data_IF_433494417338
#
_entry.id   IF_433494417338
#
_cell.length_a   1.000
_cell.length_b   1.000
_cell.length_c   1.000
_cell.angle_alpha   90.00
_cell.angle_beta   90.00
_cell.angle_gamma   90.00
#
_symmetry.space_group_name_H-M   'P 1'
#
loop_
_entity.id
_entity.type
_entity.pdbx_description
1 polymer ?
#
# COMPACT_ATOMS: atom_id res chain seq x y z
N UNK A 1 -34.15 -23.82 -0.32
CA UNK A 1 -33.62 -22.56 0.14
C UNK A 1 -31.81 -22.92 0.21
N UNK A 2 -31.00 -22.26 -0.58
CA UNK A 2 -29.94 -22.83 -0.74
C UNK A 2 -29.31 -21.24 -0.32
N UNK A 3 -28.46 -21.37 0.66
CA UNK A 3 -27.50 -20.08 0.74
C UNK A 3 -26.67 -20.08 -0.49
N UNK A 4 -26.65 -18.69 -0.63
CA UNK A 4 -26.00 -18.27 -1.68
C UNK A 4 -24.48 -17.91 -0.72
N UNK A 5 -23.40 -19.19 -1.28
CA UNK A 5 -22.06 -18.85 -0.87
C UNK A 5 -21.84 -17.03 -1.75
N UNK A 6 -21.62 -16.12 -0.92
CA UNK A 6 -21.30 -14.92 -1.17
C UNK A 6 -19.83 -15.10 -1.33
N UNK A 7 -19.65 -15.68 -2.60
CA UNK A 7 -18.34 -15.45 -3.14
C UNK A 7 -17.68 -14.13 -3.43
N UNK A 8 -15.93 -14.04 -2.73
CA UNK A 8 -15.78 -12.76 -2.61
C UNK A 8 -15.25 -12.37 -4.15
N UNK A 9 -16.46 -11.31 -4.35
CA UNK A 9 -16.41 -10.89 -5.74
C UNK A 9 -16.80 -9.47 -5.33
N UNK A 10 -15.26 -8.63 -5.72
CA UNK A 10 -15.06 -6.97 -6.11
C UNK A 10 -15.83 -7.08 -7.39
N UNK A 11 -16.86 -7.67 -7.33
CA UNK A 11 -18.10 -7.46 -8.76
C UNK A 11 -18.08 -5.82 -8.77
N UNK A 12 -17.49 -5.28 -9.89
CA UNK A 12 -17.35 -3.74 -10.28
C UNK A 12 -19.50 -3.67 -11.18
N UNK A 13 -20.16 -2.88 -10.51
CA UNK A 13 -21.15 -2.72 -11.41
C UNK A 13 -20.94 -2.57 -12.51
N UNK A 14 -21.89 -2.78 -13.24
CA UNK A 14 -22.18 -2.13 -14.68
C UNK A 14 -23.77 -1.78 -14.70
N UNK A 15 -23.68 -0.18 -14.72
CA UNK A 15 -24.79 0.20 -15.25
C UNK A 15 -25.51 0.16 -16.79
N UNK A 16 -26.62 0.27 -16.87
CA UNK A 16 -26.75 0.07 -18.70
C UNK A 16 -27.86 0.97 -18.72
N UNK A 17 -27.92 1.50 -20.11
CA UNK A 17 -28.82 2.37 -20.26
C UNK A 17 -30.32 2.27 -19.90
N UNK A 18 -31.30 2.99 -19.65
CA UNK A 18 -32.84 2.73 -19.18
C UNK A 18 -32.71 1.58 -18.58
N UNK A 19 -31.80 1.11 -17.85
CA UNK A 19 -31.98 0.59 -16.42
C UNK A 19 -32.21 1.28 -15.16
N UNK A 20 -33.53 0.52 -14.39
CA UNK A 20 -34.14 1.11 -13.62
C UNK A 20 -33.27 1.05 -12.28
N UNK A 21 -33.12 2.24 -11.87
CA UNK A 21 -31.71 2.15 -10.58
C UNK A 21 -32.46 1.37 -9.03
N UNK A 22 -31.94 0.72 -8.64
CA UNK A 22 -32.51 0.41 -7.67
C UNK A 22 -31.77 0.56 -5.95
N UNK A 23 -32.26 1.00 -4.92
CA UNK A 23 -31.65 1.01 -3.63
C UNK A 23 -30.38 -0.34 -3.32
N UNK A 24 -30.72 -1.41 -3.96
CA UNK A 24 -29.50 -1.95 -3.74
C UNK A 24 -28.03 -2.08 -4.75
N UNK A 25 -28.81 -1.75 -6.14
CA UNK A 25 -27.11 -1.31 -6.61
C UNK A 25 -26.85 -0.46 -5.98
N UNK A 26 -27.45 0.90 -5.46
CA UNK A 26 -26.26 2.03 -4.45
C UNK A 26 -25.69 1.25 -3.34
N UNK A 27 -26.58 0.56 -2.84
CA UNK A 27 -26.24 -0.49 -1.55
C UNK A 27 -24.56 -1.15 -2.07
N UNK A 28 -24.78 -2.60 -2.41
CA UNK A 28 -23.63 -2.81 -3.84
C UNK A 28 -22.30 -1.73 -4.20
N UNK A 29 -22.91 -0.51 -4.84
CA UNK A 29 -21.61 0.32 -4.96
C UNK A 29 -21.10 0.54 -4.02
N UNK A 30 -21.22 1.44 -2.76
CA UNK A 30 -21.47 1.89 -1.60
C UNK A 30 -20.15 0.68 -0.33
N UNK A 31 -20.99 -0.63 -0.90
CA UNK A 31 -20.22 -2.03 -0.40
C UNK A 31 -18.66 -2.62 -0.70
N UNK A 32 -18.91 -1.99 -2.38
CA UNK A 32 -17.80 -2.26 -3.26
C UNK A 32 -16.82 -1.45 -2.71
N UNK A 33 -17.05 0.05 -3.25
CA UNK A 33 -16.47 0.86 -2.69
C UNK A 33 -15.36 0.62 -1.22
N UNK A 34 -16.50 0.59 -0.09
CA UNK A 34 -16.31 0.80 1.05
C UNK A 34 -14.83 -0.59 0.90
N UNK A 35 -15.19 -1.99 0.18
CA UNK A 35 -14.44 -3.28 0.52
C UNK A 35 -13.18 -2.65 -0.35
N UNK A 36 -12.93 -1.72 -0.93
CA UNK A 36 -11.37 -0.95 -2.11
C UNK A 36 -11.06 -0.55 -1.10
N UNK A 37 -11.62 0.63 -0.18
CA UNK A 37 -10.54 1.60 0.40
C UNK A 37 -10.53 0.51 1.41
N UNK A 38 -10.66 -0.83 2.24
CA UNK A 38 -10.27 -1.57 3.06
C UNK A 38 -9.19 -2.10 2.75
N UNK A 39 -9.08 -2.85 1.51
CA UNK A 39 -8.08 -3.82 0.57
C UNK A 39 -7.00 -2.52 0.10
N UNK A 40 -7.13 -1.16 0.33
CA UNK A 40 -6.16 0.44 0.13
C UNK A 40 -5.48 0.00 1.24
N UNK A 41 -6.15 0.01 2.46
CA UNK A 41 -5.09 0.09 3.43
C UNK A 41 -4.86 -1.11 3.90
N UNK A 42 -5.02 -1.77 4.12
CA UNK A 42 -4.68 -3.36 4.37
C UNK A 42 -3.63 -4.04 3.65
N UNK A 43 -3.45 -3.65 2.16
CA UNK A 43 -2.64 -3.83 1.32
C UNK A 43 -1.48 -3.26 1.18
N UNK A 44 -1.86 -1.71 1.10
CA UNK A 44 -0.65 -0.67 0.98
C UNK A 44 -0.59 0.13 2.32
N UNK A 45 -0.94 -0.13 2.96
CA UNK A 45 -0.57 0.75 4.41
C UNK A 45 -0.44 -0.43 5.59
N UNK A 46 -1.16 -1.49 5.45
CA UNK A 46 -0.55 -2.57 6.72
C UNK A 46 -0.74 -2.02 8.17
N UNK A 47 -1.59 -0.91 8.23
CA UNK A 47 -1.42 -0.35 9.18
C UNK A 47 -2.63 -0.42 10.12
N UNK A 48 -3.03 0.17 11.33
CA UNK A 48 -4.17 -0.10 12.32
C UNK A 48 -4.11 1.08 12.99
N UNK A 49 -4.79 1.71 13.96
CA UNK A 49 -4.85 2.99 14.89
C UNK A 49 -5.60 4.12 14.29
N UNK A 50 -5.06 5.11 15.04
CA UNK A 50 -5.25 6.77 14.94
C UNK A 50 -4.89 7.18 13.89
N UNK A 51 -5.62 7.82 13.13
CA UNK A 51 -4.74 8.35 11.64
C UNK A 51 -5.19 9.94 11.73
N UNK A 52 -6.11 10.26 12.33
CA UNK A 52 -6.20 11.58 12.84
C UNK A 52 -7.24 12.01 13.83
N UNK A 53 -6.91 13.20 14.97
CA UNK A 53 -7.64 13.42 15.83
C UNK A 53 -8.08 12.60 16.70
N UNK A 54 -9.24 12.34 17.34
CA UNK A 54 -10.06 11.81 18.82
C UNK A 54 -9.04 12.20 19.96
N UNK A 55 -8.84 13.45 19.88
CA UNK A 55 -8.49 14.18 20.99
C UNK A 55 -9.36 13.69 22.22
N UNK A 56 -8.74 13.52 23.41
CA UNK A 56 -9.32 13.00 24.95
C UNK A 56 -9.17 14.29 25.71
N UNK A 57 -10.53 14.97 26.17
CA UNK A 57 -10.23 15.32 27.50
C UNK A 57 -11.59 15.26 28.62
N UNK A 58 -10.52 15.11 29.81
CA UNK A 58 -11.56 14.71 30.63
C UNK A 58 -12.53 16.38 31.53
N UNK A 59 -13.94 15.89 31.11
CA UNK A 59 -14.79 16.13 32.02
C UNK A 59 -15.80 16.17 32.89
N UNK A 60 -15.36 16.64 34.18
CA UNK A 60 -15.88 15.92 35.77
C UNK A 60 -15.99 14.07 35.39
N UNK A 61 -17.09 13.81 35.21
CA UNK A 61 -17.57 12.06 35.01
C UNK A 61 -17.90 11.69 33.68
N UNK A 62 -16.81 12.54 32.70
CA UNK A 62 -17.38 12.39 31.48
C UNK A 62 -15.62 12.50 30.38
N UNK A 63 -15.47 11.39 29.63
CA UNK A 63 -14.12 11.32 28.81
C UNK A 63 -15.12 12.19 27.61
N UNK A 64 -14.59 13.57 27.14
CA UNK A 64 -15.14 13.92 25.59
C UNK A 64 -14.12 13.38 24.98
N UNK A 65 -14.28 12.92 24.20
CA UNK A 65 -13.39 12.80 22.54
C UNK A 65 -13.38 13.68 21.51
N UNK A 66 -12.86 14.22 20.86
CA UNK A 66 -13.04 14.96 19.48
C UNK A 66 -13.21 14.50 18.56
N UNK A 67 -13.46 14.79 17.67
CA UNK A 67 -13.72 14.45 15.92
C UNK A 67 -12.42 13.28 15.55
N UNK A 68 -12.11 12.65 14.99
CA UNK A 68 -11.18 11.67 14.61
C UNK A 68 -11.73 10.82 13.32
N UNK A 69 -10.39 10.17 12.64
CA UNK A 69 -10.45 9.11 11.74
C UNK A 69 -9.50 7.92 11.91
N UNK A 70 -9.84 6.60 12.22
CA UNK A 70 -8.88 5.35 12.72
C UNK A 70 -9.02 4.07 11.55
N UNK A 71 -8.27 3.62 11.73
CA UNK A 71 -8.44 2.07 11.06
C UNK A 71 -8.12 1.27 12.04
N UNK A 72 -8.90 -0.01 11.88
CA UNK A 72 -8.69 -1.65 12.82
C UNK A 72 -7.70 -2.13 11.22
N UNK A 73 -7.45 -3.96 12.03
CA UNK A 73 -6.65 -4.22 11.48
C UNK A 73 -7.19 -5.05 10.20
N UNK A 74 -8.51 -4.72 9.84
CA UNK A 74 -9.04 -5.05 8.18
C UNK A 74 -9.08 -4.06 7.34
N UNK A 75 -8.79 -2.89 8.09
CA UNK A 75 -8.40 -2.03 7.05
C UNK A 75 -10.23 -0.79 7.05
N UNK A 76 -10.55 -1.68 8.36
CA UNK A 76 -11.99 -0.69 8.11
C UNK A 76 -11.67 0.73 9.07
N UNK A 77 -12.33 1.57 8.16
CA UNK A 77 -12.59 3.28 8.35
C UNK A 77 -13.78 3.25 9.71
N UNK A 78 -12.69 3.76 10.49
CA UNK A 78 -13.95 4.30 12.06
C UNK A 78 -13.27 6.31 12.01
N UNK A 79 -14.63 6.55 11.65
CA UNK A 79 -14.60 8.21 11.39
C UNK A 79 -15.70 8.72 12.35
N UNK A 80 -15.24 9.63 12.83
CA UNK A 80 -15.95 10.13 14.23
C UNK A 80 -15.76 11.80 13.78
N UNK A 81 -16.86 12.28 13.31
CA UNK A 81 -17.39 13.63 12.59
C UNK A 81 -17.26 14.54 13.77
N UNK A 82 -17.94 14.24 15.04
CA UNK A 82 -18.13 15.32 15.75
C UNK A 82 -17.58 14.66 17.32
N UNK A 83 -17.78 15.71 18.18
CA UNK A 83 -17.06 15.34 19.64
C UNK A 83 -18.05 14.59 20.22
N UNK A 84 -17.68 13.12 20.66
CA UNK A 84 -18.80 12.39 21.75
C UNK A 84 -18.32 12.71 23.23
N UNK A 85 -19.35 12.32 24.14
CA UNK A 85 -19.14 12.75 25.49
C UNK A 85 -19.25 10.97 26.12
N UNK A 86 -18.47 10.48 26.21
CA UNK A 86 -18.38 9.03 27.22
C UNK A 86 -18.21 8.97 28.21
N UNK A 87 -19.46 8.46 28.91
CA UNK A 87 -19.13 8.47 30.45
C UNK A 87 -18.74 7.36 30.88
N UNK A 88 -17.78 7.45 32.33
CA UNK A 88 -16.61 7.03 32.95
C UNK A 88 -17.64 5.83 33.07
N UNK A 89 -16.98 4.69 33.55
CA UNK A 89 -17.44 3.72 34.18
C UNK A 89 -17.74 3.70 35.35
N UNK A 90 -19.44 3.04 35.64
CA UNK A 90 -19.67 3.19 36.74
C UNK A 90 -20.20 1.97 37.23
N UNK A 91 -19.70 1.57 38.69
CA UNK A 91 -19.40 2.39 39.76
C UNK A 91 -17.90 2.92 39.30
N UNK A 92 -17.39 3.93 39.61
CA UNK A 92 -16.18 4.11 39.82
C UNK A 92 -15.04 3.52 40.63
N UNK A 93 -14.24 2.26 40.66
CA UNK A 93 -13.72 1.61 41.75
C UNK A 93 -12.28 2.09 42.32
N UNK A 94 -11.91 1.96 43.34
CA UNK A 94 -10.93 2.80 43.90
C UNK A 94 -9.55 2.24 43.37
N UNK A 95 -8.50 2.43 42.82
CA UNK A 95 -7.39 1.88 42.53
C UNK A 95 -7.05 1.41 41.18
N UNK A 96 -7.86 1.66 40.17
CA UNK A 96 -7.90 0.90 39.22
C UNK A 96 -7.56 1.73 37.59
N UNK A 97 -7.31 0.50 36.83
CA UNK A 97 -7.01 1.08 35.36
C UNK A 97 -8.04 0.74 34.28
N UNK A 98 -8.59 1.75 33.36
CA UNK A 98 -9.64 1.40 32.23
C UNK A 98 -9.27 1.27 31.16
N UNK A 99 -9.06 1.10 29.89
CA UNK A 99 -8.86 1.34 28.44
C UNK A 99 -10.07 2.11 27.80
N UNK A 100 -10.34 2.78 27.27
CA UNK A 100 -11.42 2.92 26.34
C UNK A 100 -10.58 3.03 24.87
N UNK A 101 -11.56 2.34 24.34
CA UNK A 101 -11.13 1.70 22.94
C UNK A 101 -12.54 1.73 21.79
N UNK A 102 -11.98 2.74 20.60
CA UNK A 102 -12.97 2.41 19.87
C UNK A 102 -13.05 1.34 18.83
N UNK A 103 -14.14 0.52 18.39
CA UNK A 103 -14.07 -0.76 17.11
C UNK A 103 -15.11 0.03 15.94
N UNK A 104 -15.05 -0.67 14.79
CA UNK A 104 -15.93 -0.93 14.04
C UNK A 104 -17.20 -1.67 14.16
N UNK A 105 -18.46 -1.04 14.08
CA UNK A 105 -19.83 -1.66 14.08
C UNK A 105 -20.56 -2.06 12.96
N UNK A 106 -20.69 -3.72 12.85
CA UNK A 106 -21.14 -3.95 11.44
C UNK A 106 -22.54 -3.81 11.38
N UNK A 107 -23.08 -3.35 10.40
CA UNK A 107 -24.49 -3.13 9.92
C UNK A 107 -25.22 -3.75 11.20
N UNK A 108 -25.29 -5.12 11.43
CA UNK A 108 -26.09 -6.23 12.19
C UNK A 108 -25.78 -5.74 13.62
N UNK A 109 -24.94 -5.16 14.36
CA UNK A 109 -24.45 -4.71 15.51
C UNK A 109 -24.92 -3.96 15.80
N UNK A 110 -25.04 -2.81 15.23
CA UNK A 110 -25.91 -1.51 15.24
C UNK A 110 -27.43 -1.32 14.75
N UNK A 111 -27.76 -2.35 14.10
CA UNK A 111 -29.21 -2.75 14.20
C UNK A 111 -29.87 -3.13 15.61
N UNK A 112 -28.99 -4.44 15.96
CA UNK A 112 -29.60 -5.31 16.88
C UNK A 112 -30.62 -6.11 16.24
N UNK A 113 -31.29 -6.61 16.61
CA UNK A 113 -32.78 -7.32 16.65
C UNK A 113 -33.95 -6.46 16.19
N UNK A 114 -33.87 -5.29 15.87
CA UNK A 114 -34.78 -4.47 15.45
C UNK A 114 -35.52 -4.96 14.39
N UNK A 115 -36.97 -4.94 14.19
CA UNK A 115 -37.33 -5.62 12.81
C UNK A 115 -37.36 -3.85 11.71
N UNK A 116 -37.36 -4.88 10.11
CA UNK A 116 -37.04 -4.01 9.92
C UNK A 116 -37.83 -3.23 9.04
N UNK A 117 -38.63 -2.37 9.83
CA UNK A 117 -40.35 -2.22 9.25
C UNK A 117 -40.48 -0.85 9.15
N UNK A 118 -40.04 -0.09 8.85
CA UNK A 118 -40.25 1.51 8.08
C UNK A 118 -39.19 1.71 6.91
N UNK A 119 -39.74 1.76 5.80
CA UNK A 119 -39.11 2.39 4.62
C UNK A 119 -38.22 4.15 4.68
N UNK A 120 -38.54 4.18 5.70
CA UNK A 120 -38.21 5.92 6.29
C UNK A 120 -37.68 5.92 7.70
N UNK A 121 -37.81 5.00 8.91
CA UNK A 121 -38.43 5.50 10.07
C UNK A 121 -36.70 6.03 10.13
N UNK A 122 -36.91 7.18 11.25
CA UNK A 122 -35.67 7.67 12.72
C UNK A 122 -34.04 7.00 11.77
N UNK A 123 -34.23 6.36 10.54
CA UNK A 123 -32.74 6.01 10.40
C UNK A 123 -32.04 7.31 9.32
N UNK A 124 -31.48 7.87 10.77
CA UNK A 124 -29.90 8.85 10.02
C UNK A 124 -29.31 7.92 9.44
N UNK A 125 -29.25 8.49 7.67
CA UNK A 125 -27.90 7.56 7.03
C UNK A 125 -26.55 7.68 6.89
N UNK A 126 -26.78 8.59 7.88
CA UNK A 126 -25.20 9.33 7.97
C UNK A 126 -24.48 9.18 9.61
N UNK A 127 -24.81 8.11 10.49
CA UNK A 127 -24.31 7.73 11.51
C UNK A 127 -23.48 6.49 11.64
N UNK A 128 -21.91 7.13 11.40
CA UNK A 128 -20.88 6.29 11.65
C UNK A 128 -20.50 5.29 12.55
N UNK A 129 -20.35 4.02 12.07
CA UNK A 129 -20.04 3.01 12.50
C UNK A 129 -18.94 2.54 13.25
N UNK A 130 -19.48 2.98 14.66
CA UNK A 130 -18.51 2.76 15.15
C UNK A 130 -18.78 2.48 16.82
N UNK A 131 -18.46 1.73 17.70
CA UNK A 131 -18.91 1.60 19.40
C UNK A 131 -17.43 2.02 20.46
N UNK A 132 -17.96 2.30 21.43
CA UNK A 132 -17.06 2.73 22.22
C UNK A 132 -17.50 1.90 23.35
N UNK A 133 -16.31 1.81 24.21
CA UNK A 133 -15.88 0.45 25.13
C UNK A 133 -14.78 0.38 26.19
N UNK A 134 -15.46 1.05 27.29
CA UNK A 134 -14.25 0.85 28.49
C UNK A 134 -14.30 -0.80 28.84
N UNK A 135 -12.77 -0.99 28.97
CA UNK A 135 -12.37 -2.23 29.24
C UNK A 135 -11.17 -2.21 30.70
N UNK A 136 -11.60 -2.76 31.58
CA UNK A 136 -10.66 -2.50 33.07
C UNK A 136 -9.23 -3.51 32.39
N UNK A 137 -8.11 -2.67 32.71
CA UNK A 137 -6.79 -3.02 32.52
C UNK A 137 -6.51 -3.80 34.07
N UNK A 138 -6.99 -3.44 35.32
CA UNK A 138 -6.72 -4.06 37.08
C UNK A 138 -6.46 -3.05 37.36
N UNK A 139 -5.75 -3.48 38.66
CA UNK A 139 -5.28 -2.71 39.73
C UNK A 139 -3.76 -2.18 38.77
N UNK A 140 -3.68 -0.99 39.31
CA UNK A 140 -2.36 -0.60 39.43
C UNK A 140 -2.03 0.97 39.67
N UNK A 141 -0.89 1.32 40.15
CA UNK A 141 0.05 2.70 40.51
C UNK A 141 -0.19 3.40 39.33
N UNK A 142 -0.57 4.84 39.62
CA UNK A 142 -0.61 5.68 39.08
C UNK A 142 1.21 6.34 38.64
N UNK A 143 0.45 5.84 36.83
CA UNK A 143 1.82 5.90 36.23
C UNK A 143 2.77 5.04 36.01
N UNK A 144 2.71 3.83 36.61
CA UNK A 144 3.13 2.33 36.24
C UNK A 144 2.53 2.24 34.62
N UNK A 145 3.07 1.62 33.91
CA UNK A 145 3.14 0.66 32.73
C UNK A 145 2.24 -0.30 33.00
N UNK A 146 0.85 -0.81 32.49
CA UNK A 146 -0.06 -1.82 32.89
C UNK A 146 -0.10 -2.40 31.56
N UNK A 147 -0.52 -3.77 31.02
CA UNK A 147 -0.45 -3.99 30.03
C UNK A 147 -1.85 -3.55 29.67
N UNK A 148 -2.29 -3.94 28.55
CA UNK A 148 -4.06 -3.90 27.91
C UNK A 148 -4.89 -4.50 28.69
N UNK A 149 -5.95 -4.16 29.15
CA UNK A 149 -7.11 -5.35 29.56
C UNK A 149 -6.90 -6.46 29.00
N UNK A 150 -7.35 -7.45 29.66
CA UNK A 150 -7.46 -8.94 29.16
C UNK A 150 -8.37 -9.26 27.70
N UNK A 151 -9.19 -8.25 28.04
CA UNK A 151 -10.36 -8.62 26.58
C UNK A 151 -10.34 -7.46 25.49
N UNK A 152 -9.62 -7.17 25.40
CA UNK A 152 -9.14 -6.03 24.38
C UNK A 152 -8.93 -6.17 23.35
N UNK A 153 -9.32 -6.73 22.15
CA UNK A 153 -8.68 -7.02 20.68
C UNK A 153 -8.21 -6.12 20.26
N UNK A 154 -6.56 -6.09 20.47
CA UNK A 154 -5.84 -5.11 19.35
C UNK A 154 -6.01 -5.34 17.65
N UNK A 155 -5.71 -4.44 17.30
CA UNK A 155 -6.47 -4.37 15.91
C UNK A 155 -7.29 -4.30 15.67
N UNK A 156 -8.43 -4.87 16.03
CA UNK A 156 -9.92 -4.48 15.90
C UNK A 156 -10.49 -3.79 16.30
N UNK A 157 -10.13 -3.23 17.91
CA UNK A 157 -10.43 -2.42 18.83
C UNK A 157 -8.88 -1.55 19.14
N UNK A 158 -9.35 -0.32 18.99
CA UNK A 158 -8.22 0.57 18.94
C UNK A 158 -8.02 1.30 20.24
N UNK A 159 -6.75 1.44 21.14
CA UNK A 159 -7.02 1.87 22.05
C UNK A 159 -6.55 3.81 22.11
N UNK A 160 -7.94 4.92 22.97
CA UNK A 160 -8.17 6.05 22.88
C UNK A 160 -7.10 6.81 23.98
N UNK A 161 -7.55 5.94 24.86
CA UNK A 161 -6.66 6.14 26.43
C UNK A 161 -7.05 5.11 27.43
N UNK A 162 -6.18 5.51 27.98
CA UNK A 162 -6.67 4.92 29.57
C UNK A 162 -6.64 5.87 30.73
N UNK A 163 -7.76 5.36 31.62
CA UNK A 163 -8.37 6.34 32.85
C UNK A 163 -7.59 5.48 33.56
N UNK A 164 -7.13 6.23 34.79
CA UNK A 164 -6.23 5.41 36.26
C UNK A 164 -7.08 6.20 37.01
N UNK A 165 -7.54 5.44 37.73
CA UNK A 165 -8.28 5.90 39.23
C UNK A 165 -6.83 5.26 40.33
N UNK A 166 -6.51 6.48 41.27
CA UNK A 166 -6.31 6.32 42.59
C UNK A 166 -6.93 6.49 43.46
N UNK A 167 -7.11 6.40 44.81
CA UNK A 167 -8.13 6.11 46.04
C UNK A 167 -7.28 7.71 46.60
N UNK A 168 -8.08 8.88 46.58
CA UNK A 168 -8.29 10.26 47.01
C UNK A 168 -7.41 11.44 46.16
N UNK A 169 -7.02 10.64 44.44
CA UNK A 169 -6.35 11.15 43.44
C UNK A 169 -6.67 11.86 42.58
N UNK A 170 -7.82 13.24 41.53
CA UNK A 170 -8.00 13.28 40.65
C UNK A 170 -7.36 11.98 39.45
N UNK A 171 -8.86 11.67 38.33
CA UNK A 171 -8.48 10.29 37.44
C UNK A 171 -7.93 11.27 36.86
N UNK A 172 -6.49 10.31 36.01
CA UNK A 172 -5.78 10.65 34.78
C UNK A 172 -5.80 9.92 33.48
N UNK A 173 -6.04 10.67 32.91
CA UNK A 173 -5.63 10.24 31.83
C UNK A 173 -4.36 9.87 30.46
N UNK A 174 -4.18 8.66 30.41
CA UNK A 174 -3.14 8.49 29.47
C UNK A 174 -3.25 8.17 28.45
N UNK A 175 -2.69 9.06 27.21
CA UNK A 175 -3.14 8.82 25.72
C UNK A 175 -2.01 7.93 25.11
N UNK A 176 -0.79 7.93 25.76
CA UNK A 176 0.56 7.65 25.64
C UNK A 176 0.46 6.05 24.60
N UNK A 177 -0.99 5.35 25.30
CA UNK A 177 -0.47 4.21 24.67
C UNK A 177 -1.47 3.80 23.15
N UNK A 178 -1.80 5.41 22.54
CA UNK A 178 -2.54 4.89 21.22
C UNK A 178 -1.45 4.70 20.48
N UNK A 179 -1.96 3.60 19.74
CA UNK A 179 -1.19 3.66 18.14
C UNK A 179 -2.05 4.35 17.00
N UNK A 180 -0.90 5.14 16.43
CA UNK A 180 -0.88 6.01 15.62
C UNK A 180 -0.99 5.25 14.41
N UNK A 181 -1.83 5.12 13.38
CA UNK A 181 -1.68 4.95 11.83
C UNK A 181 -0.09 5.26 11.24
N UNK A 182 0.56 4.62 11.00
CA UNK A 182 1.66 5.12 10.02
C UNK A 182 1.12 4.59 8.60
N UNK A 183 1.20 5.54 7.52
CA UNK A 183 1.26 5.43 6.17
C UNK A 183 2.34 4.34 5.62
N UNK A 184 2.01 3.37 5.18
CA UNK A 184 3.73 3.26 4.72
C UNK A 184 4.52 3.99 3.74
N UNK A 185 5.74 4.49 4.09
CA UNK A 185 6.37 4.79 3.30
C UNK A 185 6.45 4.92 2.31
N UNK A 186 5.76 5.70 1.57
CA UNK A 186 6.08 5.57 -0.14
C UNK A 186 7.37 5.35 -1.14
N UNK A 187 7.24 4.43 -1.66
CA UNK A 187 8.49 3.87 -2.52
C UNK A 187 8.85 5.10 -3.20
N UNK A 188 10.45 5.04 -2.87
CA UNK A 188 10.88 6.18 -4.21
C UNK A 188 10.83 5.57 -4.91
N UNK A 189 10.25 5.73 -6.07
CA UNK A 189 10.17 5.75 -7.72
C UNK A 189 10.65 6.69 -8.63
N UNK A 190 11.61 6.05 -9.46
CA UNK A 190 11.98 6.55 -10.08
C UNK A 190 12.08 5.60 -11.57
N UNK A 191 12.01 6.43 -12.69
CA UNK A 191 11.14 5.68 -14.09
C UNK A 191 12.95 7.02 -14.51
N UNK A 192 13.10 5.93 -16.19
CA UNK A 192 14.57 6.67 -17.35
C UNK A 192 14.24 6.03 -18.65
N UNK A 193 14.58 6.57 -19.56
CA UNK A 193 14.79 6.02 -20.77
C UNK A 193 16.25 6.35 -21.21
N UNK A 194 16.94 4.73 -21.58
CA UNK A 194 18.26 5.24 -22.14
C UNK A 194 17.76 5.04 -24.13
N UNK A 195 18.31 5.81 -24.52
CA UNK A 195 18.05 6.25 -25.84
C UNK A 195 18.63 4.93 -26.96
N UNK A 196 18.56 4.49 -27.89
CA UNK A 196 19.14 3.65 -28.92
C UNK A 196 21.03 4.25 -29.25
N UNK A 197 21.69 3.74 -29.35
CA UNK A 197 23.17 3.98 -29.73
C UNK A 197 23.66 5.45 -28.25
N UNK A 198 22.82 5.13 -27.26
CA UNK A 198 23.45 5.85 -26.59
C UNK A 198 24.28 5.04 -25.35
N UNK A 199 24.48 3.47 -25.50
CA UNK A 199 25.21 3.05 -24.14
C UNK A 199 25.66 1.69 -25.08
N UNK A 200 27.52 1.25 -24.55
CA UNK A 200 27.67 -0.13 -25.49
C UNK A 200 26.88 -1.17 -24.52
N UNK A 201 26.55 -1.98 -25.88
CA UNK A 201 25.69 -3.36 -25.29
C UNK A 201 27.27 -4.14 -25.68
N UNK A 202 27.05 -5.86 -24.80
CA UNK A 202 27.46 -6.54 -24.92
C UNK A 202 27.48 -8.04 -25.03
N UNK A 203 27.93 -8.77 -26.37
CA UNK A 203 27.37 -9.62 -26.82
C UNK A 203 27.48 -9.43 -28.20
N UNK A 204 26.03 -10.78 -28.84
CA UNK A 204 25.73 -10.75 -30.09
C UNK A 204 24.45 -10.31 -30.62
N UNK A 205 24.00 -10.07 -31.43
CA UNK A 205 22.52 -9.72 -31.90
C UNK A 205 21.64 -10.29 -30.94
N UNK A 206 22.08 -11.73 -31.03
CA UNK A 206 20.76 -12.92 -30.52
C UNK A 206 20.97 -13.40 -28.77
N UNK A 207 21.90 -12.48 -28.46
CA UNK A 207 22.13 -12.58 -27.01
C UNK A 207 23.48 -11.82 -26.82
N UNK A 208 22.51 -10.33 -26.03
CA UNK A 208 23.58 -9.38 -25.48
C UNK A 208 23.31 -8.80 -24.48
N UNK A 209 23.81 -7.98 -23.51
CA UNK A 209 23.42 -7.72 -22.28
C UNK A 209 23.91 -5.82 -22.51
N UNK A 210 23.61 -5.25 -21.23
CA UNK A 210 24.02 -3.93 -21.17
C UNK A 210 23.34 -3.71 -19.55
N UNK A 211 24.41 -2.40 -19.17
CA UNK A 211 24.28 -1.89 -17.55
C UNK A 211 23.78 -0.83 -17.73
N UNK A 212 22.50 -0.63 -17.44
CA UNK A 212 21.82 0.60 -17.37
C UNK A 212 22.52 1.38 -16.16
N UNK A 213 22.69 2.61 -15.64
CA UNK A 213 23.13 3.51 -14.53
C UNK A 213 21.81 3.95 -14.35
N UNK A 214 21.91 4.13 -13.66
CA UNK A 214 19.89 4.49 -12.64
C UNK A 214 20.76 5.70 -11.92
N UNK A 215 22.18 6.00 -11.47
CA UNK A 215 22.56 7.03 -10.35
C UNK A 215 22.13 8.54 -10.57
N UNK A 216 21.35 8.41 -11.62
CA UNK A 216 20.49 9.68 -11.63
C UNK A 216 18.48 10.13 -11.28
N UNK A 217 18.97 8.62 -10.72
CA UNK A 217 17.33 8.16 -9.98
C UNK A 217 17.90 8.51 -8.43
N UNK A 218 18.90 8.78 -7.65
CA UNK A 218 18.95 9.18 -6.06
C UNK A 218 18.45 8.03 -5.54
N UNK A 219 18.32 7.16 -5.78
CA UNK A 219 18.17 5.83 -4.55
C UNK A 219 19.31 5.80 -3.60
N UNK A 220 18.46 5.58 -2.43
CA UNK A 220 19.31 5.72 -1.22
C UNK A 220 20.23 4.47 -0.51
N UNK A 221 19.37 3.76 -1.02
CA UNK A 221 19.58 1.74 -0.22
C UNK A 221 20.86 1.50 -0.83
N UNK A 222 21.69 1.92 -1.15
CA UNK A 222 23.07 1.93 -0.95
C UNK A 222 23.37 1.12 0.66
N UNK A 223 23.26 0.17 0.41
CA UNK A 223 23.42 -1.00 1.79
C UNK A 223 22.28 -1.17 2.86
N UNK A 224 21.04 -0.70 2.08
CA UNK A 224 19.92 -1.20 2.70
C UNK A 224 19.35 -2.53 2.43
N UNK A 225 18.93 -4.23 3.35
CA UNK A 225 19.10 -5.50 3.12
C UNK A 225 17.46 -4.88 1.93
N UNK A 226 16.92 -3.88 1.69
CA UNK A 226 15.61 -3.62 1.00
C UNK A 226 15.98 -3.00 -0.50
N UNK A 227 16.82 -3.46 -1.27
CA UNK A 227 17.81 -2.81 -2.53
C UNK A 227 16.53 -2.92 -3.58
N UNK A 228 16.99 -1.31 -4.62
CA UNK A 228 16.00 -1.82 -5.69
C UNK A 228 15.51 -2.51 -6.93
N UNK A 229 14.26 -2.33 -6.87
CA UNK A 229 13.89 -3.30 -7.67
C UNK A 229 13.57 -2.50 -9.07
N UNK A 230 14.36 -3.44 -10.19
CA UNK A 230 14.56 -2.79 -11.69
C UNK A 230 13.16 -3.78 -12.50
N UNK A 231 12.01 -2.95 -13.08
CA UNK A 231 11.61 -2.58 -14.33
C UNK A 231 12.10 -2.56 -15.51
N UNK A 232 12.09 -3.26 -16.56
CA UNK A 232 12.63 -2.72 -17.75
C UNK A 232 12.25 -3.10 -19.06
N UNK A 233 11.57 -2.57 -20.14
CA UNK A 233 10.62 -2.92 -21.34
C UNK A 233 11.78 -2.13 -22.27
N UNK A 234 12.07 -3.01 -23.26
CA UNK A 234 12.51 -2.96 -25.17
C UNK A 234 11.49 -2.25 -25.79
N UNK A 235 11.98 -0.37 -25.94
CA UNK A 235 11.03 0.69 -26.83
C UNK A 235 10.66 -0.18 -28.13
N UNK A 236 11.28 -1.03 -28.66
CA UNK A 236 11.39 -1.56 -29.71
C UNK A 236 12.03 -3.30 -29.67
N UNK A 237 11.45 -3.92 -30.90
CA UNK A 237 11.51 -4.66 -31.06
C UNK A 237 13.54 -5.12 -31.24
N UNK A 238 14.29 -5.25 -31.15
CA UNK A 238 15.93 -5.76 -31.80
C UNK A 238 16.16 -5.77 -33.04
N UNK A 239 15.28 -6.18 -33.60
CA UNK A 239 14.95 -6.96 -35.39
C UNK A 239 14.27 -5.75 -36.33
N UNK A 240 13.27 -4.73 -35.28
CA UNK A 240 12.57 -3.69 -36.13
C UNK A 240 13.22 -3.18 -36.90
N UNK A 241 12.67 -2.34 -37.79
CA UNK A 241 12.96 -1.34 -38.69
C UNK A 241 13.38 0.06 -38.04
N UNK A 242 13.44 0.21 -36.63
CA UNK A 242 13.60 1.20 -35.82
C UNK A 242 14.84 0.68 -34.79
N UNK A 243 15.36 -0.38 -35.34
CA UNK A 243 16.41 -0.96 -34.51
C UNK A 243 17.96 -0.74 -34.65
N UNK A 244 18.92 -0.54 -34.30
CA UNK A 244 20.66 -0.23 -34.28
C UNK A 244 20.72 -2.06 -35.75
N UNK A 245 20.30 -3.00 -35.39
CA UNK A 245 21.18 -4.58 -35.26
C UNK A 245 20.46 -4.57 -37.50
N UNK A 246 19.23 -3.88 -37.69
CA UNK A 246 18.54 -4.09 -38.90
C UNK A 246 19.58 -3.86 -39.83
N UNK A 247 20.38 -3.05 -39.89
CA UNK A 247 21.58 -1.98 -40.96
C UNK A 247 22.55 -3.70 -41.44
N UNK A 248 22.61 -4.61 -40.63
CA UNK A 248 23.44 -5.45 -40.66
C UNK A 248 22.85 -6.67 -41.61
N UNK A 249 21.51 -6.74 -41.69
CA UNK A 249 20.90 -7.91 -42.48
C UNK A 249 20.10 -7.02 -44.11
N UNK A 250 19.84 -7.38 -45.00
CA UNK A 250 19.72 -7.62 -46.23
C UNK A 250 17.77 -7.94 -45.58
N UNK A 251 16.60 -6.96 -45.81
CA UNK A 251 15.40 -7.57 -45.74
C UNK A 251 14.62 -8.47 -45.89
N UNK A 252 15.56 -9.17 -46.87
CA UNK A 252 14.90 -10.82 -47.01
C UNK A 252 15.87 -11.34 -45.48
N UNK A 253 17.04 -11.64 -45.68
CA UNK A 253 17.64 -12.07 -44.02
C UNK A 253 17.23 -11.93 -43.16
N UNK A 254 16.96 -10.73 -42.86
CA UNK A 254 15.77 -10.15 -41.62
C UNK A 254 14.37 -10.85 -41.18
N UNK A 255 13.46 -11.00 -42.53
CA UNK A 255 12.25 -11.32 -42.53
C UNK A 255 12.82 -13.32 -42.32
N UNK A 256 13.69 -13.79 -42.72
CA UNK A 256 13.96 -15.55 -42.47
C UNK A 256 14.64 -15.43 -41.33
N UNK A 257 15.32 -14.71 -40.47
CA UNK A 257 15.53 -14.36 -39.56
C UNK A 257 14.15 -14.42 -38.37
N UNK A 258 13.60 -13.45 -38.13
CA UNK A 258 12.38 -13.04 -37.24
C UNK A 258 11.27 -14.49 -37.79
N UNK A 259 11.25 -14.91 -38.69
CA UNK A 259 10.45 -16.61 -39.05
C UNK A 259 11.04 -17.32 -38.08
N UNK A 260 11.97 -17.39 -37.89
CA UNK A 260 13.04 -18.09 -37.04
C UNK A 260 12.75 -18.04 -35.46
N UNK A 261 12.92 -16.73 -35.14
CA UNK A 261 13.04 -15.96 -33.86
C UNK A 261 11.89 -16.45 -32.74
N UNK A 262 12.31 -16.73 -31.45
CA UNK A 262 11.36 -16.89 -29.83
C UNK A 262 12.19 -15.53 -28.75
N UNK A 263 11.20 -14.55 -28.87
CA UNK A 263 11.67 -13.63 -28.08
C UNK A 263 11.55 -11.95 -28.70
N UNK A 264 12.06 -11.34 -27.83
CA UNK A 264 13.09 -11.01 -27.15
C UNK A 264 12.52 -11.72 -25.96
N UNK A 265 13.52 -12.30 -25.07
CA UNK A 265 13.49 -12.88 -23.60
C UNK A 265 14.54 -11.95 -22.65
N UNK A 266 13.87 -10.99 -21.78
CA UNK A 266 14.58 -10.45 -21.49
C UNK A 266 14.67 -10.66 -19.57
N UNK A 267 15.87 -10.37 -19.08
CA UNK A 267 16.10 -10.85 -17.63
C UNK A 267 17.02 -9.60 -17.42
N UNK A 268 16.68 -9.48 -16.11
CA UNK A 268 17.31 -8.12 -15.33
C UNK A 268 17.99 -8.86 -14.13
N UNK A 269 19.48 -8.90 -13.80
CA UNK A 269 20.25 -9.14 -12.72
C UNK A 269 20.65 -7.37 -12.52
N UNK A 270 20.48 -7.57 -10.72
CA UNK A 270 21.90 -6.88 -10.38
C UNK A 270 23.12 -7.35 -10.40
N UNK A 271 24.06 -7.66 -10.96
CA UNK A 271 25.46 -8.40 -10.79
C UNK A 271 26.05 -8.22 -9.62
N UNK A 272 26.19 -6.92 -9.18
CA UNK A 272 26.47 -6.44 -8.37
C UNK A 272 25.82 -6.47 -7.09
N UNK A 273 25.83 -7.85 -6.28
CA UNK A 273 25.74 -8.23 -4.79
C UNK A 273 26.76 -6.66 -4.17
N UNK A 274 27.36 -5.45 -4.75
CA UNK A 274 27.92 -4.51 -4.21
C UNK A 274 26.63 -3.45 -3.87
N UNK A 275 26.22 -2.94 -2.84
CA UNK A 275 25.23 -2.15 -2.50
C UNK A 275 25.79 -1.15 -2.95
N UNK A 276 26.53 -0.60 -3.27
CA UNK A 276 27.02 0.96 -3.98
C UNK A 276 26.61 0.57 -5.55
N UNK A 277 26.05 -0.54 -6.30
CA UNK A 277 25.69 -0.62 -7.66
C UNK A 277 24.55 0.23 -7.98
N UNK A 278 24.68 1.41 -9.01
CA UNK A 278 23.62 2.68 -9.03
C UNK A 278 22.43 2.09 -9.89
N UNK A 279 22.16 0.53 -10.30
CA UNK A 279 22.13 0.29 -11.85
C UNK A 279 21.79 -0.82 -12.16
N UNK A 280 21.45 -1.52 -13.30
CA UNK A 280 21.40 -3.19 -13.39
C UNK A 280 21.60 -3.19 -14.14
N UNK A 281 21.73 -4.78 -14.88
CA UNK A 281 22.32 -5.67 -15.86
C UNK A 281 21.08 -6.25 -16.83
N UNK A 282 20.61 -5.21 -17.83
CA UNK A 282 19.68 -6.07 -18.55
C UNK A 282 20.20 -7.14 -19.68
N UNK A 283 19.97 -8.23 -19.70
CA UNK A 283 20.19 -9.50 -20.50
C UNK A 283 18.93 -9.82 -21.84
N UNK A 284 19.90 -9.40 -22.77
CA UNK A 284 18.48 -9.80 -23.79
C UNK A 284 18.71 -11.16 -24.64
N UNK A 285 18.23 -12.31 -24.98
CA UNK A 285 18.64 -13.18 -25.52
C UNK A 285 16.97 -13.80 -26.43
N UNK A 286 17.57 -14.58 -27.69
CA UNK A 286 16.58 -14.82 -28.54
C UNK A 286 16.54 -16.53 -28.50
N UNK A 287 15.71 -17.08 -28.51
CA UNK A 287 15.34 -18.45 -28.81
C UNK A 287 15.29 -18.73 -30.48
N UNK A 288 15.51 -20.18 -31.04
CA UNK A 288 16.02 -20.19 -32.32
C UNK A 288 14.68 -21.59 -32.49
N UNK A 289 14.07 -21.62 -33.36
CA UNK A 289 13.09 -22.79 -33.51
C UNK A 289 13.79 -24.18 -34.14
N UNK A 290 14.38 -23.34 -35.44
CA UNK A 290 15.45 -24.27 -35.80
C UNK A 290 17.40 -23.67 -36.21
N UNK A 291 18.11 -24.72 -35.39
CA UNK A 291 19.37 -23.86 -35.30
C UNK A 291 20.05 -24.15 -36.38
N UNK A 292 19.67 -25.24 -37.34
CA UNK A 292 20.11 -25.40 -38.82
C UNK A 292 19.45 -24.36 -39.67
N UNK A 293 18.52 -23.83 -39.37
CA UNK A 293 17.72 -23.03 -40.40
C UNK A 293 18.99 -21.76 -39.95
N UNK A 294 19.73 -21.55 -39.01
CA UNK A 294 20.43 -20.53 -38.35
C UNK A 294 21.92 -20.35 -39.11
N UNK A 295 22.55 -21.04 -39.63
CA UNK A 295 23.93 -21.87 -40.30
C UNK A 295 23.83 -20.74 -41.61
N UNK A 296 23.00 -20.82 -42.32
CA UNK A 296 23.37 -19.98 -43.91
C UNK A 296 23.01 -18.74 -43.49
N UNK A 297 22.48 -17.99 -42.53
CA UNK A 297 22.06 -16.53 -41.98
C UNK A 297 23.39 -16.15 -41.52
N UNK A 298 24.22 -16.79 -40.78
CA UNK A 298 25.48 -16.81 -39.99
C UNK A 298 26.76 -16.31 -41.02
N UNK A 299 26.43 -17.20 -42.20
CA UNK A 299 27.53 -16.79 -43.57
C UNK A 299 27.39 -15.40 -43.85
N UNK A 300 26.17 -15.21 -43.98
CA UNK A 300 25.93 -13.80 -44.59
C UNK A 300 26.13 -12.63 -43.44
N UNK A 301 26.72 -12.90 -42.01
CA UNK A 301 26.54 -12.02 -40.98
C UNK A 301 28.51 -11.72 -40.32
N UNK A 302 29.18 -11.66 -41.63
CA UNK A 302 30.90 -11.61 -41.22
C UNK A 302 30.71 -10.37 -40.28
N UNK A 303 30.13 -9.67 -40.41
CA UNK A 303 30.35 -8.33 -39.64
C UNK A 303 29.82 -8.39 -37.94
N UNK A 304 29.36 -9.37 -37.61
CA UNK A 304 28.24 -9.90 -36.27
C UNK A 304 29.22 -10.52 -35.76
N UNK A 305 30.17 -11.28 -36.15
CA UNK A 305 31.28 -12.16 -35.61
C UNK A 305 32.42 -11.39 -34.76
N UNK A 306 32.65 -9.88 -35.88
CA UNK A 306 33.91 -9.12 -34.67
C UNK A 306 32.94 -8.29 -33.71
N UNK A 307 34.26 -8.69 -32.57
CA UNK A 307 34.13 -7.98 -31.49
C UNK A 307 33.83 -6.91 -31.17
N UNK A 308 32.86 -6.24 -31.99
CA UNK A 308 32.59 -5.00 -32.39
C UNK A 308 31.51 -4.67 -31.06
N UNK A 309 31.87 -4.01 -29.77
CA UNK A 309 30.89 -3.77 -28.88
C UNK A 309 29.74 -2.65 -29.26
N UNK A 310 28.25 -3.71 -29.70
CA UNK A 310 27.87 -2.90 -30.41
C UNK A 310 26.84 -1.72 -29.34
N UNK A 311 26.71 -0.40 -29.83
CA UNK A 311 25.64 0.24 -29.66
C UNK A 311 24.53 -0.23 -29.35
N UNK A 312 23.73 -0.10 -28.36
CA UNK A 312 21.99 -0.15 -27.89
C UNK A 312 21.69 0.09 -29.04
N UNK A 313 21.10 -1.21 -29.25
CA UNK A 313 19.99 -1.54 -30.54
C UNK A 313 18.75 -1.15 -30.60
N UNK A 314 18.18 -0.42 -29.59
CA UNK A 314 17.00 -0.03 -29.18
C UNK A 314 17.15 0.31 -27.83
N UNK A 315 16.22 1.66 -28.12
CA UNK A 315 16.09 2.37 -25.88
C UNK A 315 15.54 1.33 -25.10
N UNK A 316 15.95 1.70 -23.88
CA UNK A 316 15.08 1.27 -22.54
C UNK A 316 14.29 2.20 -21.81
N UNK A 317 13.70 1.90 -21.36
CA UNK A 317 12.19 2.24 -20.68
C UNK A 317 12.45 1.57 -19.25
N UNK A 318 12.69 2.45 -18.59
CA UNK A 318 13.06 1.45 -16.65
C UNK A 318 12.38 2.33 -16.16
N UNK A 319 12.25 1.38 -14.93
CA UNK A 319 11.25 1.67 -13.44
C UNK A 319 12.18 1.38 -12.27
N UNK A 320 12.77 1.90 -11.30
CA UNK A 320 13.07 1.98 -10.61
C UNK A 320 11.98 2.25 -9.19
N UNK A 321 12.16 1.05 -8.30
CA UNK A 321 11.43 0.86 -6.93
C UNK A 321 11.89 0.62 -5.61
N UNK A 322 12.55 1.68 -5.00
CA UNK A 322 13.20 1.30 -3.54
C UNK A 322 11.99 1.34 -2.47
N UNK A 323 12.13 0.23 -1.74
CA UNK A 323 11.25 0.11 -0.51
C UNK A 323 11.96 1.02 0.61
N UNK A 324 11.51 2.17 0.65
CA UNK A 324 11.94 3.03 1.81
C UNK A 324 11.49 2.50 2.90
N UNK A 325 11.96 2.04 4.00
CA UNK A 325 11.89 1.79 5.26
C UNK A 325 11.57 3.00 6.22
N UNK A 326 10.57 3.25 6.87
CA UNK A 326 10.11 4.83 7.20
C UNK A 326 11.07 5.04 8.35
N UNK A 327 11.13 6.61 8.46
CA UNK A 327 12.10 6.62 10.02
C UNK A 327 11.21 5.87 10.80
N UNK A 328 11.64 4.89 11.48
CA UNK A 328 10.76 4.20 12.86
C UNK A 328 10.58 5.82 14.07
N UNK A 329 9.40 5.45 13.94
CA UNK A 329 8.55 6.85 14.78
C UNK A 329 10.13 7.34 15.70
N UNK A 330 10.36 8.52 16.15
CA UNK A 330 10.70 8.45 17.44
C UNK A 330 9.92 8.08 18.47
N UNK A 331 10.80 7.35 19.55
CA UNK A 331 9.82 6.72 20.81
C UNK A 331 8.98 8.21 21.93
N UNK A 332 9.38 9.30 20.81
CA UNK A 332 8.47 10.35 21.62
C UNK A 332 7.74 10.74 20.23
N UNK A 333 6.62 10.45 20.12
CA UNK A 333 5.77 11.22 18.83
C UNK A 333 4.69 11.91 20.13
N UNK A 334 5.30 13.29 20.43
CA UNK A 334 4.30 14.25 20.79
C UNK A 334 3.78 14.39 20.02
N UNK A 335 2.66 14.77 18.90
CA UNK A 335 1.56 15.33 19.07
C UNK A 335 1.66 16.71 19.38
N UNK A 336 2.82 17.35 19.97
CA UNK A 336 2.53 18.86 20.42
C UNK A 336 1.05 19.74 19.57
N UNK A 337 0.68 19.45 20.22
CA UNK A 337 -1.32 20.06 19.59
C UNK A 337 -0.84 21.19 19.46
N UNK A 338 -0.87 21.91 18.38
CA UNK A 338 -0.86 23.46 17.92
C UNK A 338 -1.86 23.98 18.94
N UNK A 339 -1.63 24.82 19.95
CA UNK A 339 -2.64 25.70 20.89
C UNK A 339 -3.20 26.63 19.69
N UNK A 340 -4.02 26.70 19.53
CA UNK A 340 -5.42 27.86 19.36
C UNK A 340 -5.35 28.27 17.83
N UNK A 341 -6.17 27.53 17.40
CA UNK A 341 -6.84 28.26 16.35
C UNK A 341 -8.50 28.51 17.26
N UNK A 342 -7.96 29.87 17.54
CA UNK A 342 -9.39 30.60 18.05
C UNK A 342 -10.28 30.81 16.68
N UNK A 343 -11.21 30.33 16.63
CA UNK A 343 -12.46 30.70 15.81
C UNK A 343 -12.69 32.15 15.89
N UNK A 344 -12.66 33.00 15.24
CA UNK A 344 -13.27 34.46 15.25
C UNK A 344 -14.36 34.50 14.42
N UNK A 345 -15.56 33.78 14.73
CA UNK A 345 -16.94 34.30 14.27
C UNK A 345 -17.74 34.69 14.83
#
# INVERSE_FOLDING_TARGET
MTHSQFGDRTLRIRYNDDQRLSAQDLQSEADAETRLRELHVRALHNTWGVALGFEVILKGNVVQVGPGLAYDCQGREILSARPLPIALPNPLPSSRAFDLVIRYADRATLLGDRPRTTCLGDRRPTEERFLWRWSDAGAGELGQPLPFADDVRLGEEIPIARLQLEAGVPPVLDTSLRRTTQGLTRPHLVSGQVRAGSVTAYGSPLAWSVYVDTSSGGFRGVGAPSGVFYFANLLSHPFSSASGFNRFLSPAALRRLMEQLTGPFVSIANPYANPYSSGFRLDVRFGLRDRQALIPLLTDLPELNRNQNPLLPVGIHWLGVELVKGCPPPAISQFAALPNYAYLL
#
